data_IF_707872730034
#
_entry.id   IF_707872730034
#
_cell.length_a   1.000
_cell.length_b   1.000
_cell.length_c   1.000
_cell.angle_alpha   90.00
_cell.angle_beta   90.00
_cell.angle_gamma   90.00
#
_symmetry.space_group_name_H-M   'P 1'
#
loop_
_entity.id
_entity.type
_entity.pdbx_description
1 polymer ?
#
# COMPACT_ATOMS: atom_id res chain seq x y z
N UNK A 1 75.25 29.41 -14.38
CA UNK A 1 74.26 30.16 -16.18
C UNK A 1 72.87 29.77 -14.58
N UNK A 2 72.60 30.79 -13.73
CA UNK A 2 72.27 32.07 -14.24
C UNK A 2 70.65 32.18 -14.14
N UNK A 3 69.90 32.80 -13.51
CA UNK A 3 68.25 33.05 -13.74
C UNK A 3 67.33 33.41 -12.71
N UNK A 4 67.04 34.07 -12.05
CA UNK A 4 66.34 34.83 -10.67
C UNK A 4 65.02 34.27 -10.47
N UNK A 5 64.81 34.00 -9.21
CA UNK A 5 63.30 34.35 -9.13
C UNK A 5 63.19 35.64 -8.65
N UNK A 6 61.86 35.95 -9.13
CA UNK A 6 61.60 37.53 -9.11
C UNK A 6 60.45 37.91 -7.52
N UNK A 7 60.89 38.36 -7.15
CA UNK A 7 59.69 39.03 -5.84
C UNK A 7 59.29 40.56 -5.90
N UNK A 8 58.37 40.95 -6.01
CA UNK A 8 58.25 42.39 -5.81
C UNK A 8 57.30 42.32 -4.87
N UNK A 9 57.28 42.84 -3.90
CA UNK A 9 56.64 43.75 -2.39
C UNK A 9 55.65 44.64 -2.88
N UNK A 10 54.77 44.61 -1.61
CA UNK A 10 54.40 46.53 -1.58
C UNK A 10 52.99 46.27 -1.02
N UNK A 11 52.39 46.31 0.00
CA UNK A 11 51.98 46.94 1.39
C UNK A 11 51.35 48.49 0.72
N UNK A 12 50.12 48.31 1.32
CA UNK A 12 49.68 49.56 2.50
C UNK A 12 48.65 49.00 3.77
N UNK A 13 48.48 49.88 4.66
CA UNK A 13 48.35 49.74 5.84
C UNK A 13 46.63 50.34 6.21
N UNK A 14 46.03 49.93 6.83
CA UNK A 14 45.23 50.79 7.48
C UNK A 14 44.86 50.07 8.72
N UNK A 15 45.19 50.95 9.70
CA UNK A 15 44.96 50.86 11.25
C UNK A 15 43.64 51.83 11.82
N UNK A 16 43.08 52.00 12.57
CA UNK A 16 42.55 52.50 13.93
C UNK A 16 41.67 51.69 14.87
N UNK A 17 42.09 50.96 16.30
CA UNK A 17 42.47 51.71 17.53
C UNK A 17 41.05 51.78 17.81
N UNK A 18 40.80 51.32 19.47
CA UNK A 18 39.30 51.92 20.05
C UNK A 18 39.35 51.03 21.43
N UNK A 19 39.80 50.67 22.13
CA UNK A 19 39.62 50.45 23.71
C UNK A 19 39.90 51.28 24.70
N UNK A 20 39.79 51.29 26.04
CA UNK A 20 38.92 50.25 26.80
C UNK A 20 38.47 51.46 28.10
N UNK A 21 38.09 50.28 28.79
CA UNK A 21 38.13 50.54 30.41
C UNK A 21 37.01 49.57 30.95
N UNK A 22 37.77 49.30 32.37
CA UNK A 22 37.39 48.21 33.08
C UNK A 22 36.85 48.85 34.28
N UNK A 23 35.74 47.98 34.92
CA UNK A 23 35.73 48.18 36.56
C UNK A 23 35.26 46.58 37.02
N UNK A 24 36.00 45.87 37.54
CA UNK A 24 36.17 44.86 38.75
C UNK A 24 35.48 45.43 39.94
N UNK A 25 34.25 44.51 40.31
CA UNK A 25 34.20 44.35 41.84
C UNK A 25 34.04 43.27 42.35
N UNK A 26 35.24 41.94 43.68
CA UNK A 26 34.45 41.30 44.66
C UNK A 26 33.34 40.21 44.76
N UNK A 27 34.05 39.50 44.48
CA UNK A 27 33.81 38.43 45.84
C UNK A 27 32.69 38.71 46.85
N UNK A 28 31.85 37.25 47.45
CA UNK A 28 31.98 36.86 48.40
C UNK A 28 32.03 35.74 48.57
N UNK A 29 32.58 34.81 49.86
CA UNK A 29 32.37 33.72 49.95
C UNK A 29 31.72 33.37 51.60
N UNK A 30 30.82 32.72 51.31
CA UNK A 30 29.69 31.45 52.40
C UNK A 30 30.03 29.93 51.92
N UNK A 31 30.93 29.35 52.85
CA UNK A 31 31.01 27.67 52.76
C UNK A 31 29.88 27.81 53.84
N UNK A 32 28.91 26.65 53.49
CA UNK A 32 28.66 25.51 54.85
C UNK A 32 28.10 24.00 54.56
N UNK A 33 28.71 23.35 55.02
CA UNK A 33 28.76 21.83 54.45
C UNK A 33 27.24 20.77 54.54
N UNK A 34 27.95 20.02 54.10
CA UNK A 34 26.98 18.27 54.43
C UNK A 34 25.48 18.37 54.57
N UNK A 35 25.02 17.53 54.20
CA UNK A 35 24.91 16.23 53.86
C UNK A 35 24.47 15.22 52.77
N UNK A 36 24.82 13.68 52.85
CA UNK A 36 24.61 13.19 51.95
C UNK A 36 23.26 12.10 52.27
N UNK A 37 22.34 12.27 51.48
CA UNK A 37 21.32 10.97 51.67
C UNK A 37 21.27 9.78 50.22
N UNK A 38 21.94 9.10 51.06
CA UNK A 38 21.81 7.81 49.82
C UNK A 38 20.55 7.50 49.37
N UNK A 39 19.94 7.19 48.48
CA UNK A 39 18.88 6.52 48.06
C UNK A 39 18.60 5.17 48.60
N UNK A 40 17.75 5.02 49.38
CA UNK A 40 17.23 3.61 50.01
C UNK A 40 16.68 2.65 48.96
N UNK A 41 17.45 1.65 49.37
CA UNK A 41 16.78 0.28 48.31
C UNK A 41 15.03 -0.24 48.82
N UNK A 42 14.31 0.54 48.03
CA UNK A 42 12.91 0.37 47.98
C UNK A 42 12.39 0.33 46.43
N UNK A 43 13.40 -0.49 45.27
CA UNK A 43 12.20 -0.79 43.90
C UNK A 43 13.13 -1.80 43.28
N UNK A 44 12.96 -2.98 44.34
CA UNK A 44 13.09 -4.58 44.03
C UNK A 44 12.34 -5.45 44.44
N UNK A 45 11.32 -5.46 43.86
CA UNK A 45 10.03 -7.09 43.70
C UNK A 45 9.04 -6.52 42.69
N UNK A 46 8.71 -6.57 41.62
CA UNK A 46 7.12 -6.91 41.16
C UNK A 46 7.67 -7.48 39.82
N UNK A 47 8.53 -8.06 39.19
CA UNK A 47 8.42 -8.84 38.21
C UNK A 47 7.82 -10.11 39.07
N UNK A 48 7.26 -11.09 37.74
CA UNK A 48 6.33 -11.90 37.42
C UNK A 48 4.70 -11.66 37.68
N UNK A 49 4.05 -11.09 37.19
CA UNK A 49 2.92 -12.31 36.39
C UNK A 49 3.14 -11.73 34.86
N UNK A 50 3.99 -13.06 34.11
CA UNK A 50 3.63 -13.01 32.57
C UNK A 50 2.03 -13.10 32.22
N UNK A 51 1.40 -11.97 32.38
CA UNK A 51 -0.13 -12.18 31.61
C UNK A 51 0.75 -11.96 30.10
N UNK A 52 0.55 -13.07 29.43
CA UNK A 52 0.37 -13.34 28.13
C UNK A 52 -0.30 -11.73 27.04
N UNK A 53 0.22 -10.93 26.33
CA UNK A 53 0.13 -10.27 25.71
C UNK A 53 -0.93 -10.59 24.60
N UNK A 54 -2.66 -10.91 24.68
CA UNK A 54 -2.95 -10.88 23.83
C UNK A 54 -2.96 -10.34 22.21
N UNK A 55 -2.58 -11.72 21.61
CA UNK A 55 -2.44 -11.57 20.58
C UNK A 55 -3.63 -10.78 19.74
N UNK A 56 -4.55 -9.95 20.04
CA UNK A 56 -5.86 -9.68 18.95
C UNK A 56 -4.80 -7.95 18.88
N UNK A 57 -4.13 -8.22 17.47
CA UNK A 57 -3.82 -7.31 15.95
C UNK A 57 -4.98 -6.27 15.99
N UNK A 58 -5.08 -5.04 17.52
CA UNK A 58 -5.87 -4.12 16.71
C UNK A 58 -6.02 -3.40 15.41
N UNK A 59 -5.30 -3.87 14.50
CA UNK A 59 -4.94 -3.20 13.46
C UNK A 59 -5.76 -3.64 12.06
N UNK A 60 -6.79 -4.20 11.86
CA UNK A 60 -7.34 -4.58 10.99
C UNK A 60 -8.23 -3.27 10.48
N UNK A 61 -8.81 -3.29 12.32
CA UNK A 61 -10.25 -2.11 11.76
C UNK A 61 -9.37 -0.66 11.01
N UNK A 62 -7.75 -0.33 11.09
CA UNK A 62 -7.03 0.40 10.70
C UNK A 62 -6.88 1.02 9.20
N UNK A 63 -7.25 -0.48 9.01
CA UNK A 63 -6.57 -0.55 7.62
C UNK A 63 -8.00 -1.20 6.36
N UNK A 64 -9.36 -0.95 6.89
CA UNK A 64 -10.71 -0.42 5.86
C UNK A 64 -11.51 0.40 6.33
N UNK A 65 -10.75 1.26 6.83
CA UNK A 65 -11.64 2.67 7.11
C UNK A 65 -12.02 2.77 5.65
N UNK A 66 -13.40 2.55 5.29
CA UNK A 66 -14.36 3.58 4.33
C UNK A 66 -14.12 4.89 4.05
N UNK A 67 -13.99 5.67 3.50
CA UNK A 67 -13.73 6.36 3.66
C UNK A 67 -15.75 7.49 2.80
N UNK A 68 -16.06 8.44 3.55
CA UNK A 68 -17.41 8.90 2.91
C UNK A 68 -17.14 9.12 1.10
N UNK A 69 -18.08 9.32 1.06
CA UNK A 69 -17.82 9.19 -0.53
C UNK A 69 -18.60 10.78 -0.74
N UNK A 70 -17.76 11.24 -1.59
CA UNK A 70 -17.73 12.84 -1.79
C UNK A 70 -18.46 13.27 -2.92
N UNK A 71 -19.40 13.77 -2.94
CA UNK A 71 -20.02 14.69 -4.55
C UNK A 71 -19.11 15.17 -5.14
N UNK A 72 -17.85 14.90 -6.06
CA UNK A 72 -16.81 15.49 -6.51
C UNK A 72 -17.54 16.09 -7.93
N UNK A 73 -17.65 17.36 -8.37
CA UNK A 73 -17.63 18.04 -9.24
C UNK A 73 -15.88 17.73 -9.54
N UNK A 74 -16.02 16.87 -10.83
CA UNK A 74 -14.32 17.58 -11.19
C UNK A 74 -13.56 18.18 -12.24
N UNK A 75 -14.74 19.05 -12.28
CA UNK A 75 -14.18 20.41 -12.74
C UNK A 75 -13.46 21.54 -12.37
N UNK A 76 -13.97 21.48 -10.67
CA UNK A 76 -13.69 22.27 -10.19
C UNK A 76 -12.71 22.06 -9.08
N UNK A 77 -11.56 23.14 -9.48
CA UNK A 77 -10.30 23.20 -8.62
C UNK A 77 -10.13 22.64 -7.68
N UNK A 78 -11.23 23.42 -6.65
CA UNK A 78 -11.34 22.76 -4.71
C UNK A 78 -11.46 21.26 -5.01
N UNK A 79 -12.38 20.56 -5.74
CA UNK A 79 -12.45 19.48 -5.73
C UNK A 79 -11.61 18.45 -5.97
N UNK A 80 -10.50 18.73 -7.07
CA UNK A 80 -9.33 17.95 -7.45
C UNK A 80 -8.40 18.24 -6.26
N UNK A 81 -8.65 19.34 -5.77
CA UNK A 81 -7.28 20.12 -4.66
C UNK A 81 -7.62 18.42 -3.17
N UNK A 82 -8.85 18.71 -3.02
CA UNK A 82 -9.31 17.49 -2.01
C UNK A 82 -9.49 16.14 -2.32
N UNK A 83 -9.32 15.88 -3.84
CA UNK A 83 -9.56 14.14 -3.96
C UNK A 83 -7.76 13.97 -3.96
N UNK A 84 -6.79 14.94 -4.34
CA UNK A 84 -5.38 14.52 -4.32
C UNK A 84 -4.93 14.26 -2.86
N UNK A 85 -5.46 15.56 -1.63
CA UNK A 85 -5.16 15.49 -0.53
C UNK A 85 -5.87 13.93 -0.14
N UNK A 86 -6.95 13.58 -0.14
CA UNK A 86 -7.81 11.83 -0.06
C UNK A 86 -6.39 10.77 -0.48
N UNK A 87 -6.17 11.29 -1.27
CA UNK A 87 -5.47 10.23 -1.83
C UNK A 87 -3.47 10.57 -1.15
N UNK A 88 -3.07 11.32 -0.79
CA UNK A 88 -2.13 11.14 0.57
C UNK A 88 -2.46 10.57 1.41
N UNK A 89 -3.32 10.84 1.99
CA UNK A 89 -3.46 10.77 3.46
C UNK A 89 -3.61 9.13 3.28
N UNK A 90 -4.69 8.53 2.11
CA UNK A 90 -4.70 7.06 2.66
C UNK A 90 -3.67 6.14 1.62
N UNK A 91 -2.56 6.71 1.52
CA UNK A 91 -1.57 6.23 0.87
C UNK A 91 -0.41 6.37 1.98
N UNK A 92 -0.34 7.51 3.23
CA UNK A 92 0.24 7.57 4.64
C UNK A 92 -0.44 6.69 5.58
N UNK A 93 -2.03 5.79 5.46
CA UNK A 93 -2.28 5.54 6.51
C UNK A 93 -1.58 4.02 5.97
N UNK A 94 -1.11 3.44 5.22
CA UNK A 94 -0.23 2.26 4.73
C UNK A 94 1.25 2.18 5.48
N UNK A 95 1.81 3.50 6.26
CA UNK A 95 3.30 3.64 6.34
C UNK A 95 3.35 2.29 7.77
N UNK A 96 4.09 1.64 7.60
CA UNK A 96 4.72 0.28 8.72
C UNK A 96 4.05 -0.60 7.83
N UNK A 97 3.44 -1.05 6.90
CA UNK A 97 2.99 -2.11 6.19
C UNK A 97 4.32 -2.83 5.55
N UNK A 98 4.48 -4.18 5.55
CA UNK A 98 5.62 -4.64 4.93
C UNK A 98 5.61 -4.85 3.49
N UNK A 99 6.58 -5.17 3.34
CA UNK A 99 6.78 -5.09 1.68
C UNK A 99 6.26 -6.86 1.01
N UNK A 100 6.99 -7.67 1.47
CA UNK A 100 6.34 -8.86 1.33
C UNK A 100 6.25 -10.02 2.49
N UNK A 101 5.54 -11.03 2.89
CA UNK A 101 5.53 -12.06 3.54
C UNK A 101 6.77 -12.70 3.90
N UNK A 102 7.46 -12.97 2.58
CA UNK A 102 8.36 -14.10 2.14
C UNK A 102 9.70 -13.62 2.60
N UNK A 103 9.74 -11.87 3.00
CA UNK A 103 10.70 -11.66 3.72
C UNK A 103 11.33 -11.14 5.29
N UNK A 104 10.24 -12.29 5.68
CA UNK A 104 10.39 -12.40 7.26
C UNK A 104 10.38 -13.53 7.83
N UNK A 105 10.63 -13.89 8.71
CA UNK A 105 10.40 -15.54 9.47
C UNK A 105 9.29 -15.47 10.41
N UNK A 106 8.87 -16.55 10.80
CA UNK A 106 7.97 -16.59 11.61
C UNK A 106 8.00 -16.20 13.32
N UNK A 107 9.41 -15.66 13.44
CA UNK A 107 9.59 -15.22 14.87
C UNK A 107 9.75 -13.97 14.84
N UNK A 108 9.48 -12.85 13.35
CA UNK A 108 9.06 -11.49 13.42
C UNK A 108 7.43 -11.25 13.13
N UNK A 109 7.61 -10.33 13.86
CA UNK A 109 6.04 -9.43 14.01
C UNK A 109 5.52 -9.24 12.71
N UNK A 110 6.23 -8.90 11.35
CA UNK A 110 5.57 -8.60 10.23
C UNK A 110 5.11 -9.71 9.45
N UNK A 111 5.78 -10.90 10.28
CA UNK A 111 5.50 -12.33 9.25
C UNK A 111 3.98 -12.52 9.38
N UNK A 112 3.13 -12.12 10.45
CA UNK A 112 1.99 -12.50 10.72
C UNK A 112 0.87 -10.80 10.41
N UNK A 113 1.42 -9.90 9.31
CA UNK A 113 1.05 -8.61 9.43
C UNK A 113 -0.16 -9.19 7.76
N UNK A 114 -1.67 -8.71 8.44
CA UNK A 114 -2.79 -8.64 7.34
C UNK A 114 -2.81 -8.32 6.30
N UNK A 115 -1.83 -7.41 5.31
CA UNK A 115 -1.44 -7.38 4.47
C UNK A 115 -0.11 -6.97 3.96
N UNK A 116 0.18 -7.19 2.62
CA UNK A 116 1.48 -6.70 2.44
C UNK A 116 1.40 -5.58 1.25
N UNK A 117 2.52 -4.97 1.09
CA UNK A 117 2.40 -3.81 0.14
C UNK A 117 3.61 -3.49 -0.89
N UNK A 118 3.71 -4.28 -2.02
CA UNK A 118 5.18 -3.90 -2.47
C UNK A 118 4.53 -2.51 -3.20
N UNK A 119 5.47 -1.81 -4.11
CA UNK A 119 5.51 -0.35 -4.62
C UNK A 119 4.38 -0.07 -5.59
N UNK A 120 4.20 -1.11 -6.52
CA UNK A 120 2.69 -0.91 -6.86
C UNK A 120 1.60 -0.93 -6.47
N UNK A 121 1.45 -2.43 -5.47
CA UNK A 121 0.55 -2.70 -4.57
C UNK A 121 0.00 -1.31 -3.44
N UNK A 122 1.45 -1.05 -2.94
CA UNK A 122 0.74 0.47 -1.99
C UNK A 122 -0.11 1.41 -2.85
N UNK A 123 0.39 1.83 -4.11
CA UNK A 123 -0.25 3.01 -5.15
C UNK A 123 -2.25 2.56 -5.34
N UNK A 124 -1.94 0.68 -5.71
CA UNK A 124 -3.26 0.64 -6.33
C UNK A 124 -4.11 0.06 -5.02
N UNK A 125 -3.84 -0.28 -3.90
CA UNK A 125 -4.17 -0.27 -2.68
C UNK A 125 -5.21 1.06 -2.07
N UNK A 126 -4.19 2.58 -1.99
CA UNK A 126 -4.63 3.58 -1.69
C UNK A 126 -5.79 4.27 -2.97
N UNK A 127 -5.51 3.42 -4.15
CA UNK A 127 -6.57 3.73 -5.09
C UNK A 127 -8.09 3.06 -5.31
N UNK A 128 -7.64 1.43 -4.64
CA UNK A 128 -8.58 0.63 -4.01
C UNK A 128 -9.74 1.72 -3.27
N UNK A 129 -9.45 1.89 -2.08
CA UNK A 129 -9.79 2.50 -0.87
C UNK A 129 -10.72 4.08 -1.34
N UNK A 130 -9.94 4.95 -2.04
CA UNK A 130 -11.24 5.55 -3.02
C UNK A 130 -11.53 5.47 -4.47
N UNK A 131 -11.81 4.06 -4.85
CA UNK A 131 -12.39 3.94 -6.20
C UNK A 131 -13.57 4.64 -6.28
N UNK A 132 -14.40 4.63 -4.86
CA UNK A 132 -15.61 5.61 -5.48
C UNK A 132 -15.49 6.93 -5.53
N UNK A 133 -14.35 7.87 -4.81
CA UNK A 133 -14.03 9.10 -4.62
C UNK A 133 -13.71 9.77 -6.62
N UNK A 134 -12.84 8.65 -6.97
CA UNK A 134 -11.95 8.44 -8.02
C UNK A 134 -12.93 8.36 -9.21
N UNK A 135 -14.09 7.33 -8.88
CA UNK A 135 -15.00 7.00 -9.93
C UNK A 135 -14.56 6.13 -10.82
N UNK A 136 -13.38 5.63 -10.74
CA UNK A 136 -13.03 3.99 -10.99
C UNK A 136 -12.06 3.29 -10.57
N UNK A 137 -11.78 1.78 -10.95
CA UNK A 137 -11.15 1.08 -9.89
C UNK A 137 -9.53 0.81 -10.75
N UNK A 138 -8.96 0.83 -10.59
CA UNK A 138 -7.39 0.98 -11.23
C UNK A 138 -7.44 -0.60 -11.43
N UNK A 139 -6.39 -1.20 -12.47
CA UNK A 139 -6.46 -2.45 -13.05
C UNK A 139 -5.46 -3.36 -12.41
N UNK A 140 -5.07 -4.23 -12.31
CA UNK A 140 -4.36 -5.61 -11.23
C UNK A 140 -2.81 -5.63 -12.14
N UNK A 141 -2.68 -4.58 -12.94
CA UNK A 141 -1.57 -4.37 -13.51
C UNK A 141 0.18 -4.00 -12.38
N UNK A 142 0.60 -3.99 -13.08
CA UNK A 142 2.01 -3.63 -12.45
C UNK A 142 2.15 -2.19 -12.69
N UNK A 143 3.24 -1.57 -12.13
CA UNK A 143 4.11 -0.39 -12.11
C UNK A 143 4.01 0.52 -13.47
N UNK A 144 4.20 -0.34 -14.23
CA UNK A 144 4.15 -0.01 -15.85
C UNK A 144 2.79 0.32 -16.74
N UNK A 145 1.86 -0.64 -15.92
CA UNK A 145 0.47 -0.19 -16.25
C UNK A 145 0.05 0.85 -15.54
N UNK A 146 0.35 1.23 -14.64
CA UNK A 146 0.32 2.58 -13.83
C UNK A 146 1.07 3.70 -14.29
N UNK A 147 2.03 4.05 -14.94
CA UNK A 147 2.27 4.72 -15.94
C UNK A 147 1.56 4.76 -17.22
N UNK A 148 1.25 4.02 -17.70
CA UNK A 148 0.58 3.75 -18.93
C UNK A 148 -0.82 4.78 -18.97
N UNK A 149 -1.08 4.67 -17.39
CA UNK A 149 -2.60 5.23 -17.19
C UNK A 149 -2.74 7.04 -16.75
N UNK A 150 -1.04 7.44 -16.74
CA UNK A 150 -0.85 9.02 -16.27
C UNK A 150 0.19 9.77 -17.77
N UNK A 151 -0.83 10.07 -18.80
CA UNK A 151 -0.30 10.47 -19.66
C UNK A 151 0.95 11.68 -19.36
N UNK A 152 0.38 12.12 -18.46
CA UNK A 152 1.35 13.70 -18.33
C UNK A 152 2.42 13.67 -17.85
N UNK A 153 3.26 13.71 -17.87
CA UNK A 153 4.66 13.74 -17.74
C UNK A 153 5.01 15.51 -17.11
N UNK A 154 5.64 15.29 -16.17
CA UNK A 154 6.38 16.75 -15.65
C UNK A 154 7.66 16.69 -15.63
N UNK A 155 8.13 17.82 -15.18
CA UNK A 155 9.78 18.26 -14.84
C UNK A 155 9.48 17.90 -13.60
N UNK A 156 10.64 17.36 -12.94
CA UNK A 156 10.68 17.50 -11.39
C UNK A 156 10.09 18.53 -10.67
N UNK A 157 11.12 19.92 -11.39
CA UNK A 157 10.76 21.14 -10.35
C UNK A 157 8.67 21.36 -10.61
N UNK A 158 7.89 20.48 -11.23
CA UNK A 158 6.54 20.82 -11.46
C UNK A 158 6.03 19.74 -10.56
N UNK A 159 6.58 19.03 -9.68
CA UNK A 159 5.86 17.48 -9.63
C UNK A 159 5.56 18.85 -7.82
N UNK A 160 4.32 18.01 -7.43
CA UNK A 160 3.33 18.12 -6.23
C UNK A 160 3.03 17.30 -5.58
N UNK A 161 3.05 17.45 -4.16
CA UNK A 161 2.59 16.02 -3.50
C UNK A 161 1.95 15.26 -4.04
N UNK A 162 1.47 14.09 -3.82
CA UNK A 162 0.84 13.15 -4.90
C UNK A 162 0.70 12.66 -6.10
N UNK A 163 1.60 13.23 -6.89
CA UNK A 163 2.33 12.90 -7.97
C UNK A 163 3.00 11.90 -7.91
N UNK A 164 3.41 11.03 -8.97
CA UNK A 164 4.18 9.49 -9.07
C UNK A 164 5.27 9.49 -9.29
N UNK A 165 6.18 9.22 -8.91
CA UNK A 165 7.33 8.80 -9.47
C UNK A 165 8.14 7.63 -9.72
N UNK A 166 8.06 7.45 -10.98
CA UNK A 166 8.52 5.66 -11.34
C UNK A 166 9.79 5.64 -11.84
N UNK A 167 10.67 4.65 -11.46
CA UNK A 167 11.92 4.04 -11.79
C UNK A 167 11.53 3.01 -12.99
N UNK A 168 12.39 3.69 -14.40
CA UNK A 168 12.89 2.45 -15.05
C UNK A 168 14.23 1.94 -15.01
N UNK A 169 14.86 1.01 -15.15
CA UNK A 169 16.47 0.82 -15.29
C UNK A 169 16.62 -0.42 -15.38
N UNK A 170 18.25 -0.50 -15.75
CA UNK A 170 18.57 -2.10 -16.55
C UNK A 170 18.89 -3.11 -15.39
N UNK A 171 18.28 -4.44 -15.31
CA UNK A 171 18.08 -5.81 -14.20
C UNK A 171 19.50 -5.88 -14.61
N UNK A 172 20.43 -5.97 -13.25
CA UNK A 172 21.73 -6.20 -13.28
C UNK A 172 21.67 -7.90 -13.11
N UNK A 173 20.57 -8.82 -13.02
CA UNK A 173 20.51 -9.88 -13.51
C UNK A 173 19.81 -10.50 -15.06
N UNK A 174 20.37 -10.11 -16.36
CA UNK A 174 19.78 -10.30 -17.41
C UNK A 174 18.55 -11.55 -17.46
N UNK A 175 19.04 -12.65 -16.67
CA UNK A 175 18.28 -13.67 -16.43
C UNK A 175 16.78 -13.55 -16.37
N UNK A 176 16.82 -12.22 -15.43
CA UNK A 176 15.21 -12.14 -15.23
C UNK A 176 14.50 -11.43 -16.02
N UNK A 177 13.27 -11.46 -16.52
CA UNK A 177 12.31 -10.77 -17.35
C UNK A 177 12.57 -9.61 -17.79
N UNK A 178 12.01 -8.98 -18.96
CA UNK A 178 12.28 -7.41 -18.72
C UNK A 178 10.77 -7.08 -18.23
N UNK A 179 10.60 -6.38 -17.62
CA UNK A 179 9.06 -5.60 -16.91
C UNK A 179 8.88 -4.36 -18.80
N UNK A 180 7.91 -4.26 -18.73
CA UNK A 180 7.03 -3.25 -19.72
C UNK A 180 7.61 -1.88 -19.58
N UNK A 181 8.41 -1.35 -20.24
CA UNK A 181 9.29 -0.27 -20.26
C UNK A 181 10.09 -0.11 -19.30
N UNK A 182 11.25 -1.19 -18.60
CA UNK A 182 11.99 -1.42 -17.81
C UNK A 182 11.18 -1.02 -16.33
N UNK A 183 10.10 -0.84 -16.21
CA UNK A 183 10.11 -0.27 -15.18
C UNK A 183 9.68 -0.92 -13.70
N UNK A 184 10.57 -0.66 -12.75
CA UNK A 184 10.91 -1.36 -12.03
C UNK A 184 10.56 -1.13 -10.05
N UNK A 185 10.14 0.11 -10.13
CA UNK A 185 9.82 0.93 -9.19
C UNK A 185 8.85 1.99 -8.78
N UNK A 186 7.92 2.75 -8.12
CA UNK A 186 6.75 3.64 -8.12
C UNK A 186 7.25 4.13 -6.67
N UNK A 187 6.75 5.47 -6.37
CA UNK A 187 6.87 6.30 -5.20
C UNK A 187 5.83 7.35 -5.22
N UNK A 188 5.35 7.36 -4.26
CA UNK A 188 4.55 9.20 -4.07
C UNK A 188 5.67 9.87 -3.77
N UNK A 189 5.49 11.19 -4.54
CA UNK A 189 5.95 12.24 -4.32
C UNK A 189 5.11 12.65 -3.33
N UNK A 190 6.30 13.71 -1.92
CA UNK A 190 5.45 14.48 -0.82
C UNK A 190 5.79 15.92 -1.14
N UNK A 191 7.37 16.11 -1.57
CA UNK A 191 7.92 16.97 -1.23
C UNK A 191 8.87 17.31 0.07
N UNK A 192 8.06 17.34 1.19
CA UNK A 192 8.68 17.32 2.41
C UNK A 192 10.07 18.57 2.56
N UNK A 193 10.11 18.52 3.74
CA UNK A 193 11.46 19.39 4.24
C UNK A 193 12.44 19.41 3.43
N UNK A 194 12.43 18.36 2.68
CA UNK A 194 13.61 17.98 1.81
C UNK A 194 13.92 18.55 0.12
N UNK A 195 12.46 19.06 -0.11
CA UNK A 195 12.22 19.25 -1.17
C UNK A 195 11.82 17.80 -2.20
N UNK A 196 12.63 16.55 -1.90
CA UNK A 196 12.73 15.68 -2.73
C UNK A 196 12.08 13.92 -1.91
N UNK A 197 11.52 14.45 -1.02
CA UNK A 197 11.05 13.66 0.33
C UNK A 197 9.91 12.73 -0.18
N UNK A 198 9.93 11.33 -0.27
CA UNK A 198 8.86 10.20 -1.10
C UNK A 198 8.32 9.16 0.04
N UNK A 199 6.99 8.66 -0.39
CA UNK A 199 6.29 7.72 0.45
C UNK A 199 6.32 6.45 -1.05
N UNK A 200 7.26 5.46 -0.11
CA UNK A 200 7.07 3.67 -1.07
C UNK A 200 7.48 2.90 -0.04
N UNK A 201 7.17 1.87 -0.99
CA UNK A 201 7.77 0.33 -0.53
C UNK A 201 9.53 -0.27 -0.87
N UNK A 202 10.72 -0.35 -0.70
CA UNK A 202 11.14 -0.50 -0.68
C UNK A 202 11.91 -1.94 -0.47
N UNK A 203 12.58 -2.91 -1.33
CA UNK A 203 12.57 -4.20 -1.04
C UNK A 203 13.18 -4.95 -0.48
N UNK A 204 14.05 -4.49 1.05
CA UNK A 204 14.58 -5.29 1.71
C UNK A 204 14.41 -5.09 3.09
N UNK A 205 13.19 -6.15 3.69
CA UNK A 205 12.21 -6.29 5.30
C UNK A 205 12.12 -4.79 5.47
N UNK A 206 11.95 -4.08 4.35
CA UNK A 206 11.22 -2.14 4.46
C UNK A 206 9.96 -2.68 4.83
N UNK A 207 9.10 -1.76 5.82
CA UNK A 207 7.83 -1.25 5.34
C UNK A 207 7.94 -0.11 4.79
N UNK A 208 6.20 -0.05 3.96
CA UNK A 208 6.05 1.60 3.66
C UNK A 208 6.40 2.57 4.42
N UNK A 209 7.10 3.37 4.32
CA UNK A 209 8.23 4.97 5.17
C UNK A 209 7.89 5.57 4.11
N UNK A 210 8.49 7.12 5.03
CA UNK A 210 8.92 8.19 4.10
C UNK A 210 10.45 7.79 3.74
N UNK A 211 10.95 8.61 2.90
CA UNK A 211 12.08 8.24 2.75
C UNK A 211 13.09 9.87 2.06
N UNK A 212 14.20 10.39 2.61
CA UNK A 212 14.03 11.83 2.71
C UNK A 212 14.45 12.00 1.01
N UNK A 213 14.94 11.10 0.11
CA UNK A 213 15.39 11.67 -1.19
C UNK A 213 14.42 9.93 -2.17
N UNK A 214 13.18 10.69 -3.31
CA UNK A 214 12.97 9.48 -3.82
C UNK A 214 14.45 9.47 -4.93
N UNK A 215 15.36 9.91 -4.84
CA UNK A 215 16.66 9.66 -5.30
C UNK A 215 17.69 8.67 -4.30
N UNK A 216 18.27 7.30 -5.01
CA UNK A 216 18.59 6.17 -3.90
C UNK A 216 19.46 5.07 -5.33
N UNK A 217 20.21 4.58 -4.84
CA UNK A 217 21.00 3.54 -5.90
C UNK A 217 20.45 2.10 -5.53
N UNK A 218 19.93 1.39 -6.77
CA UNK A 218 19.42 -0.14 -6.28
C UNK A 218 20.35 -1.06 -6.33
N UNK A 219 20.06 -2.28 -5.42
CA UNK A 219 20.85 -3.12 -5.67
C UNK A 219 20.05 -4.11 -6.58
N UNK A 220 19.39 -3.90 -7.15
CA UNK A 220 18.53 -4.78 -7.98
C UNK A 220 18.53 -4.60 -9.50
N UNK A 221 18.48 -3.31 -9.99
CA UNK A 221 18.61 -2.70 -11.35
C UNK A 221 19.64 -1.91 -11.26
N UNK A 222 20.36 -1.34 -12.49
CA UNK A 222 21.02 0.28 -12.61
C UNK A 222 20.38 1.30 -13.55
N UNK A 223 21.22 2.18 -14.36
CA UNK A 223 20.68 2.96 -15.34
C UNK A 223 19.45 3.54 -15.05
N UNK A 224 19.41 4.27 -13.65
CA UNK A 224 18.07 4.80 -13.28
C UNK A 224 17.55 5.67 -13.73
N UNK A 225 16.48 5.99 -14.81
CA UNK A 225 15.62 7.07 -14.95
C UNK A 225 14.78 7.31 -14.10
N UNK A 226 14.28 8.44 -13.92
CA UNK A 226 12.92 8.75 -12.91
C UNK A 226 12.12 9.69 -14.02
N UNK A 227 10.96 8.88 -13.89
CA UNK A 227 9.84 9.53 -14.69
C UNK A 227 8.69 10.12 -13.61
N UNK A 228 8.22 11.02 -14.10
CA UNK A 228 7.76 12.23 -13.19
C UNK A 228 6.26 12.62 -13.67
N UNK A 229 4.97 11.67 -12.92
CA UNK A 229 3.54 11.24 -13.16
C UNK A 229 3.18 12.51 -12.81
N UNK A 230 1.90 13.00 -13.17
CA UNK A 230 1.31 14.13 -12.50
C UNK A 230 0.17 12.69 -12.34
N UNK A 231 -0.88 13.06 -11.24
CA UNK A 231 -2.13 12.08 -10.62
C UNK A 231 -3.30 13.34 -11.71
N UNK A 232 -3.49 13.77 -12.32
CA UNK A 232 -3.84 14.82 -12.36
C UNK A 232 -5.42 14.02 -13.60
N UNK A 233 -4.87 13.01 -14.41
CA UNK A 233 -5.52 12.17 -14.96
C UNK A 233 -6.56 12.00 -14.38
N UNK A 234 -6.22 10.65 -13.20
CA UNK A 234 -6.75 9.98 -12.29
C UNK A 234 -8.21 11.11 -11.44
N UNK A 235 -7.13 12.34 -11.51
CA UNK A 235 -8.33 13.41 -10.19
C UNK A 235 -9.44 13.52 -10.93
N UNK A 236 -9.44 14.08 -12.65
CA UNK A 236 -10.59 13.83 -13.52
C UNK A 236 -11.15 12.36 -13.82
N UNK A 237 -11.03 11.42 -12.80
CA UNK A 237 -11.64 10.41 -12.95
C UNK A 237 -11.34 9.35 -14.10
N UNK A 238 -10.29 9.65 -14.56
CA UNK A 238 -9.66 8.87 -16.09
C UNK A 238 -8.73 7.94 -16.01
N UNK A 239 -8.93 6.18 -16.17
CA UNK A 239 -8.19 5.54 -16.41
C UNK A 239 -7.80 4.64 -17.29
N UNK A 240 -7.17 5.51 -18.04
CA UNK A 240 -7.26 4.78 -19.83
C UNK A 240 -5.62 4.61 -19.93
N UNK A 241 -5.19 3.34 -20.44
CA UNK A 241 -4.00 2.95 -21.10
C UNK A 241 -3.81 3.83 -22.51
N UNK A 242 -2.76 4.76 -22.46
CA UNK A 242 -2.39 5.35 -23.48
C UNK A 242 -1.11 5.62 -24.16
N UNK A 243 -0.44 4.27 -23.64
CA UNK A 243 0.51 3.45 -24.56
C UNK A 243 0.20 2.75 -25.29
N UNK A 244 0.56 3.16 -26.96
CA UNK A 244 0.27 2.43 -28.06
C UNK A 244 0.92 0.96 -28.09
N UNK A 245 2.06 0.74 -27.62
CA UNK A 245 2.65 -0.41 -27.32
C UNK A 245 1.83 -1.56 -26.48
N UNK A 246 1.37 -0.81 -25.68
CA UNK A 246 0.47 -1.83 -24.94
C UNK A 246 -1.02 -2.07 -25.46
N UNK A 247 -1.48 -1.16 -26.28
CA UNK A 247 -2.55 -1.20 -26.86
C UNK A 247 -2.95 -2.69 -28.07
N UNK A 248 -2.31 -3.23 -28.23
CA UNK A 248 -1.80 -4.29 -28.85
C UNK A 248 -2.22 -5.56 -28.77
N UNK A 249 -2.03 -5.54 -27.15
CA UNK A 249 -2.24 -7.08 -26.65
C UNK A 249 -2.70 -6.68 -25.87
N UNK A 250 -4.41 -6.45 -25.76
CA UNK A 250 -5.50 -6.60 -24.85
C UNK A 250 -5.42 -8.30 -24.56
N UNK A 251 -6.37 -8.46 -23.38
CA UNK A 251 -6.21 -9.41 -22.94
C UNK A 251 -6.65 -10.66 -23.73
N UNK A 252 -5.87 -11.49 -24.15
CA UNK A 252 -6.61 -12.78 -24.92
C UNK A 252 -7.85 -13.45 -24.14
N UNK A 253 -8.86 -12.74 -24.31
CA UNK A 253 -9.63 -13.91 -23.66
C UNK A 253 -9.75 -14.95 -23.80
N UNK A 254 -8.82 -16.10 -23.08
CA UNK A 254 -8.89 -17.26 -23.26
C UNK A 254 -10.25 -17.26 -22.64
N UNK A 255 -11.24 -17.83 -24.09
CA UNK A 255 -12.54 -18.31 -24.21
C UNK A 255 -12.29 -19.68 -23.05
N UNK A 256 -13.07 -19.28 -21.83
CA UNK A 256 -13.48 -20.15 -20.78
C UNK A 256 -13.88 -21.53 -21.29
N UNK A 257 -12.37 -22.79 -21.49
CA UNK A 257 -12.43 -23.62 -21.37
C UNK A 257 -13.16 -24.01 -20.40
N UNK A 258 -14.78 -24.77 -20.60
CA UNK A 258 -15.58 -25.04 -19.81
C UNK A 258 -14.91 -26.01 -19.48
N UNK A 259 -13.94 -26.11 -18.52
CA UNK A 259 -13.19 -27.03 -17.43
C UNK A 259 -14.03 -28.48 -18.24
N UNK A 260 -13.71 -29.59 -17.81
CA UNK A 260 -14.32 -30.68 -18.42
C UNK A 260 -14.84 -31.10 -16.55
N UNK A 261 -13.98 -30.51 -15.39
CA UNK A 261 -14.37 -30.42 -14.23
C UNK A 261 -15.72 -30.52 -13.91
N UNK A 262 -16.26 -28.93 -14.82
CA UNK A 262 -17.42 -27.97 -14.59
C UNK A 262 -18.32 -28.27 -15.49
N UNK A 263 -18.23 -29.37 -16.32
CA UNK A 263 -19.02 -29.74 -17.20
C UNK A 263 -19.53 -31.69 -16.19
N UNK A 264 -18.74 -32.07 -15.22
CA UNK A 264 -18.95 -32.48 -14.49
C UNK A 264 -19.27 -32.62 -13.20
N UNK A 265 -18.95 -31.67 -12.92
CA UNK A 265 -19.95 -30.91 -11.35
C UNK A 265 -21.55 -30.84 -11.91
N UNK A 266 -21.97 -30.04 -12.99
CA UNK A 266 -23.04 -29.78 -13.51
C UNK A 266 -23.25 -31.03 -13.69
N UNK A 267 -23.09 -31.94 -14.44
CA UNK A 267 -23.92 -33.49 -15.29
C UNK A 267 -24.15 -33.97 -13.64
N UNK A 268 -23.29 -34.24 -12.78
CA UNK A 268 -23.57 -35.02 -11.43
C UNK A 268 -24.88 -33.92 -10.48
N UNK A 269 -24.69 -32.86 -10.52
CA UNK A 269 -25.97 -32.12 -10.15
C UNK A 269 -27.22 -32.38 -10.61
N UNK A 270 -27.62 -32.52 -11.87
CA UNK A 270 -28.22 -32.71 -12.79
C UNK A 270 -28.62 -33.87 -12.69
N UNK A 271 -28.13 -35.21 -12.33
CA UNK A 271 -28.49 -36.48 -12.32
C UNK A 271 -28.84 -36.80 -11.08
N UNK A 272 -28.36 -35.99 -9.84
CA UNK A 272 -28.73 -36.62 -8.42
C UNK A 272 -30.24 -35.12 -8.43
N UNK A 273 -30.33 -34.30 -8.85
CA UNK A 273 -31.50 -33.56 -9.30
C UNK A 273 -32.87 -34.64 -9.53
N UNK A 274 -32.67 -35.17 -10.62
CA UNK A 274 -33.54 -36.30 -11.34
C UNK A 274 -33.56 -37.29 -10.70
N UNK A 275 -32.91 -38.05 -9.72
CA UNK A 275 -33.00 -39.05 -8.54
C UNK A 275 -34.01 -39.10 -7.91
N UNK A 276 -33.92 -37.57 -7.30
CA UNK A 276 -34.57 -36.61 -6.36
C UNK A 276 -35.65 -36.85 -6.60
N UNK A 277 -36.09 -36.22 -7.87
CA UNK A 277 -37.34 -36.48 -8.32
C UNK A 277 -38.52 -37.39 -8.79
N UNK A 278 -37.59 -38.23 -9.00
CA UNK A 278 -38.13 -40.00 -9.32
C UNK A 278 -38.13 -40.46 -8.04
N UNK A 279 -37.54 -40.27 -6.87
CA UNK A 279 -37.60 -40.81 -5.62
C UNK A 279 -39.14 -40.25 -4.80
N UNK A 280 -39.29 -38.92 -5.43
CA UNK A 280 -40.56 -38.04 -5.21
C UNK A 280 -41.82 -38.61 -5.46
N UNK A 281 -41.92 -39.18 -6.82
CA UNK A 281 -42.34 -39.35 -7.77
C UNK A 281 -43.38 -41.18 -7.09
N UNK A 282 -42.32 -41.89 -6.72
CA UNK A 282 -42.16 -43.15 -6.42
C UNK A 282 -43.17 -43.28 -4.74
N UNK A 283 -42.61 -42.05 -3.95
CA UNK A 283 -43.49 -42.12 -2.75
C UNK A 283 -44.68 -41.53 -3.05
N UNK A 284 -45.04 -40.79 -3.71
CA UNK A 284 -46.34 -40.27 -4.36
C UNK A 284 -47.17 -41.66 -4.72
N UNK A 285 -46.87 -42.22 -5.69
CA UNK A 285 -47.71 -43.80 -6.06
C UNK A 285 -47.69 -44.76 -4.72
N UNK A 286 -46.43 -45.09 -4.18
CA UNK A 286 -46.90 -45.68 -2.60
C UNK A 286 -47.93 -45.21 -2.27
N UNK A 287 -48.26 -43.89 -2.01
CA UNK A 287 -48.90 -43.50 -0.23
C UNK A 287 -49.95 -43.29 -1.83
N UNK A 288 -50.53 -43.33 -3.28
CA UNK A 288 -51.92 -43.65 -3.60
C UNK A 288 -52.62 -44.96 -3.45
N UNK A 289 -51.42 -45.79 -3.71
CA UNK A 289 -51.94 -47.07 -3.38
C UNK A 289 -52.11 -47.41 -2.71
N UNK A 290 -51.99 -47.27 -0.73
CA UNK A 290 -52.50 -47.47 0.34
C UNK A 290 -53.38 -46.78 0.20
N UNK A 291 -53.97 -45.93 -0.36
CA UNK A 291 -55.05 -44.86 -0.25
C UNK A 291 -56.36 -46.10 -0.99
N UNK A 292 -56.00 -46.06 -2.32
CA UNK A 292 -57.18 -47.49 -2.87
C UNK A 292 -57.18 -48.71 -2.10
N UNK A 293 -56.38 -49.02 -1.38
CA UNK A 293 -56.64 -50.09 -0.68
C UNK A 293 -57.75 -49.97 0.62
N UNK A 294 -57.96 -48.97 0.74
CA UNK A 294 -58.98 -48.93 1.88
C UNK A 294 -60.35 -48.47 1.62
N UNK A 295 -60.31 -47.74 0.47
CA UNK A 295 -61.79 -48.15 0.01
C UNK A 295 -62.73 -49.33 -0.66
N UNK A 296 -61.89 -50.76 -0.54
CA UNK A 296 -62.47 -52.02 -0.91
C UNK A 296 -63.16 -52.47 0.35
N UNK A 297 -63.24 -52.77 1.36
CA UNK A 297 -63.53 -53.19 2.22
C UNK A 297 -65.38 -52.27 2.71
N UNK A 298 -66.32 -52.81 1.43
CA UNK A 298 -67.44 -52.94 1.60
C UNK A 298 -67.92 -53.41 3.44
N UNK A 299 -68.22 -52.06 3.63
CA UNK A 299 -69.18 -52.26 5.16
C UNK A 299 -70.48 -52.53 4.76
N UNK A 300 -71.03 -53.91 4.62
CA UNK A 300 -72.57 -54.18 4.51
C UNK A 300 -73.08 -53.94 5.90
N UNK A 301 -73.73 -52.60 5.91
CA UNK A 301 -74.75 -52.41 7.35
C UNK A 301 -75.59 -53.34 7.27
N UNK A 302 -76.30 -54.10 8.11
CA UNK A 302 -77.35 -54.57 8.91
C UNK A 302 -78.60 -53.33 8.30
N UNK A 303 -79.76 -53.88 8.16
CA UNK A 303 -81.42 -53.49 7.75
C UNK A 303 -81.60 -53.46 9.35
N UNK A 304 -81.99 -52.40 10.03
CA UNK A 304 -83.00 -52.48 10.90
C UNK A 304 -84.53 -53.09 10.81
N UNK A 305 -84.75 -53.92 11.72
CA UNK A 305 -86.13 -54.06 11.99
C UNK A 305 -86.59 -53.91 12.96
#
# INVERSE_FOLDING_TARGET
MEGPRVIISGFAKSKRKGSPKKNADLLDIISLKEETKTPSEEEKTKKEEIENPDHTVPIIEKYYLRFPQLQINRKNIRSKKKLRQLFIDTVKKYIGVPYARRKYTPDENEYYYPIYLDCCGLIRRAMYDLKDNFGFKIGPGNQGYQVDTLPIDLRQTDLKPGDLIFYSGTAINPKKKPWWHHMKHVEMFTGGPTGVQSIGSRGKKKVVNYFDSFKFVSRSYTDIKWHYKSIDTWLEGKCKIVCQVHRLKGPKMKKKVKSAYLKRVHFKKQKQKQKRLESFEQKKNTNFSVFTAFTDKSYSFPAFQ
#
